data_IF_829561760047
#
_entry.id   IF_829561760047
#
_cell.length_a   1.000
_cell.length_b   1.000
_cell.length_c   1.000
_cell.angle_alpha   90.00
_cell.angle_beta   90.00
_cell.angle_gamma   90.00
#
_symmetry.space_group_name_H-M   'P 1'
#
loop_
_entity.id
_entity.type
_entity.pdbx_description
1 polymer ?
#
# COMPACT_ATOMS: atom_id res chain seq x y z
N UNK A 1 6.25 -2.31 -6.92
CA UNK A 1 5.23 -3.92 -7.48
C UNK A 1 4.72 -4.62 -6.31
N UNK A 2 5.80 -5.34 -5.76
CA UNK A 2 5.58 -5.89 -4.38
C UNK A 2 4.47 -5.53 -3.78
N UNK A 3 5.42 -4.48 -3.15
CA UNK A 3 4.95 -3.48 -2.19
C UNK A 3 3.68 -3.70 -1.85
N UNK A 4 2.91 -3.19 -3.13
CA UNK A 4 1.58 -2.38 -3.75
C UNK A 4 0.32 -3.41 -3.17
N UNK A 5 0.96 -5.16 -4.35
CA UNK A 5 0.14 -6.17 -4.07
C UNK A 5 -0.06 -6.70 -2.68
N UNK A 6 0.95 -6.93 -1.82
CA UNK A 6 1.34 -7.16 -0.46
C UNK A 6 0.33 -6.17 0.27
N UNK A 7 0.62 -4.82 0.58
CA UNK A 7 -0.15 -3.68 1.03
C UNK A 7 -1.61 -3.67 1.19
N UNK A 8 -2.32 -3.83 -0.32
CA UNK A 8 -3.47 -3.50 -0.79
C UNK A 8 -3.76 -4.89 -0.42
N UNK A 9 -3.44 -6.50 -0.84
CA UNK A 9 -4.17 -7.35 0.22
C UNK A 9 -4.33 -7.62 1.73
N UNK A 10 -3.31 -7.39 2.22
CA UNK A 10 -3.06 -7.26 3.73
C UNK A 10 -4.17 -6.18 4.82
N UNK A 11 -4.24 -4.63 3.36
CA UNK A 11 -4.85 -3.86 4.50
C UNK A 11 -6.47 -4.32 3.60
N UNK A 12 -6.69 -4.98 3.13
CA UNK A 12 -8.42 -5.66 2.79
C UNK A 12 -8.68 -6.59 3.75
N UNK A 13 -7.73 -7.35 3.62
CA UNK A 13 -8.11 -8.48 4.81
C UNK A 13 -8.25 -7.90 6.28
N UNK A 14 -7.35 -7.06 6.82
CA UNK A 14 -7.20 -6.58 8.04
C UNK A 14 -8.76 -5.50 8.14
N UNK A 15 -8.96 -4.74 6.51
CA UNK A 15 -10.32 -3.57 6.43
C UNK A 15 -11.49 -4.63 6.99
N UNK A 16 -12.06 -5.95 6.40
CA UNK A 16 -12.57 -6.97 6.37
C UNK A 16 -13.04 -7.97 8.20
N UNK A 17 -11.42 -8.15 8.86
CA UNK A 17 -11.88 -8.19 10.20
C UNK A 17 -12.08 -7.39 10.74
N UNK A 18 -11.55 -5.77 10.98
CA UNK A 18 -12.13 -4.48 11.35
C UNK A 18 -14.00 -4.01 10.97
N UNK A 19 -13.78 -4.47 9.92
CA UNK A 19 -15.37 -4.27 9.65
C UNK A 19 -16.23 -5.29 10.04
N UNK A 20 -16.44 -6.52 9.63
CA UNK A 20 -17.48 -7.82 9.77
C UNK A 20 -17.12 -8.27 10.86
N UNK A 21 -16.08 -8.53 11.65
CA UNK A 21 -16.12 -9.54 12.77
C UNK A 21 -16.11 -8.54 14.28
N UNK A 22 -16.86 -9.01 15.19
CA UNK A 22 -16.84 -8.73 16.63
C UNK A 22 -15.89 -9.60 17.70
N UNK A 23 -15.06 -8.70 18.04
CA UNK A 23 -14.00 -8.95 19.23
C UNK A 23 -13.58 -8.17 20.05
N UNK A 24 -13.71 -8.44 21.20
CA UNK A 24 -13.30 -7.29 22.72
C UNK A 24 -11.74 -6.74 22.24
N UNK A 25 -12.14 -5.31 22.40
CA UNK A 25 -10.79 -4.39 22.01
C UNK A 25 -10.39 -4.14 21.10
N UNK A 26 -11.56 -4.34 19.86
CA UNK A 26 -11.77 -4.07 18.41
C UNK A 26 -11.48 -2.69 18.51
N UNK A 27 -12.38 -1.37 18.71
CA UNK A 27 -12.16 0.09 18.28
C UNK A 27 -10.89 0.52 19.54
N UNK A 28 -10.44 0.03 20.36
CA UNK A 28 -8.97 -0.03 20.85
C UNK A 28 -7.87 -0.14 20.05
N UNK A 29 -7.61 -1.60 19.18
CA UNK A 29 -7.15 -1.82 18.12
C UNK A 29 -7.05 -1.49 17.12
N UNK A 30 -8.04 -1.03 16.88
CA UNK A 30 -8.17 -0.03 15.11
C UNK A 30 -7.47 1.86 15.87
N UNK A 31 -7.86 2.51 16.83
CA UNK A 31 -7.42 3.59 17.60
C UNK A 31 -5.98 3.54 17.64
N UNK A 32 -5.41 2.31 17.94
CA UNK A 32 -3.84 2.15 18.07
C UNK A 32 -2.79 1.80 16.45
N UNK A 33 -3.96 1.42 15.53
CA UNK A 33 -3.54 1.46 14.02
C UNK A 33 -3.68 3.03 13.89
N UNK A 34 -4.28 3.56 14.01
CA UNK A 34 -4.34 4.53 13.13
C UNK A 34 -3.30 5.81 14.08
N UNK A 35 -3.16 5.73 15.17
CA UNK A 35 -2.14 6.38 15.94
C UNK A 35 -0.77 6.70 15.57
N UNK A 36 -0.33 5.22 14.52
CA UNK A 36 0.55 5.21 14.06
C UNK A 36 1.05 5.63 13.00
N UNK A 37 -0.14 6.37 12.31
CA UNK A 37 -0.03 7.70 11.43
C UNK A 37 0.49 8.56 12.02
N UNK A 38 0.30 9.18 12.74
CA UNK A 38 0.90 10.50 13.06
C UNK A 38 2.23 10.73 14.16
N UNK A 39 2.73 9.04 13.75
CA UNK A 39 4.32 9.00 14.34
C UNK A 39 5.18 9.33 12.99
N UNK A 40 6.10 10.28 13.29
CA UNK A 40 6.72 10.31 11.45
C UNK A 40 8.16 9.99 11.67
N UNK A 41 8.15 9.11 9.90
CA UNK A 41 9.31 8.08 9.92
C UNK A 41 10.72 8.61 9.84
N UNK A 42 10.52 10.05 10.56
CA UNK A 42 12.10 10.11 10.43
C UNK A 42 12.72 9.87 12.44
N UNK A 43 11.45 9.66 12.97
CA UNK A 43 11.43 9.27 14.25
C UNK A 43 12.22 7.80 14.40
N UNK A 44 11.43 6.80 13.62
CA UNK A 44 11.16 5.56 13.99
C UNK A 44 12.43 5.14 12.52
N UNK A 45 13.02 5.98 12.07
CA UNK A 45 13.78 5.03 10.80
C UNK A 45 15.16 3.78 11.28
N UNK A 46 15.67 5.24 12.59
CA UNK A 46 17.02 4.75 13.19
C UNK A 46 16.63 3.14 13.52
N UNK A 47 15.43 3.02 14.08
CA UNK A 47 15.37 1.72 15.20
C UNK A 47 14.80 0.72 13.49
N UNK A 48 14.11 1.37 13.32
CA UNK A 48 13.74 0.49 12.11
C UNK A 48 14.76 -0.47 11.03
N UNK A 49 15.80 0.70 10.71
CA UNK A 49 16.80 0.05 9.94
C UNK A 49 17.50 -0.86 10.86
N UNK A 50 17.81 -0.62 12.41
CA UNK A 50 18.43 -1.58 13.19
C UNK A 50 17.43 -2.96 13.34
N UNK A 51 16.37 -2.78 13.20
CA UNK A 51 15.68 -4.03 12.78
C UNK A 51 15.61 -5.32 11.97
N UNK A 52 15.59 -4.33 11.01
CA UNK A 52 16.13 -4.79 9.31
C UNK A 52 17.02 -5.61 9.34
N UNK A 53 18.63 -4.63 9.70
CA UNK A 53 19.66 -4.85 9.49
C UNK A 53 20.11 -6.39 10.08
N UNK A 54 20.43 -5.58 11.39
CA UNK A 54 20.55 -6.76 12.64
C UNK A 54 19.63 -8.36 12.83
N UNK A 55 18.05 -7.85 13.35
CA UNK A 55 17.28 -8.94 13.52
C UNK A 55 16.77 -9.59 12.34
N UNK A 56 16.30 -9.28 11.09
CA UNK A 56 16.02 -9.89 9.89
C UNK A 56 17.19 -10.03 8.88
N UNK A 57 18.43 -9.29 9.08
CA UNK A 57 19.64 -9.33 8.62
C UNK A 57 19.11 -9.03 6.82
N UNK A 58 17.77 -8.46 6.83
CA UNK A 58 18.03 -7.86 5.17
C UNK A 58 18.28 -6.66 4.64
N UNK A 59 19.33 -5.99 5.17
CA UNK A 59 19.78 -4.97 4.77
C UNK A 59 20.26 -5.61 3.26
N UNK A 60 20.64 -4.23 2.93
CA UNK A 60 20.93 -4.67 0.89
C UNK A 60 20.20 -5.28 0.27
N UNK A 61 19.00 -5.87 0.51
CA UNK A 61 18.24 -6.97 0.33
C UNK A 61 16.64 -5.96 0.01
N UNK A 62 16.16 -6.05 -1.52
CA UNK A 62 14.41 -5.64 -1.80
C UNK A 62 13.50 -6.18 -0.98
N UNK A 63 13.72 -7.24 -0.33
CA UNK A 63 12.36 -7.70 0.51
C UNK A 63 12.74 -7.03 1.88
N UNK A 64 14.24 -6.24 2.19
CA UNK A 64 14.19 -5.40 3.53
C UNK A 64 12.46 -4.27 3.25
N UNK A 65 12.99 -4.01 2.10
CA UNK A 65 11.31 -2.52 1.42
C UNK A 65 10.17 -3.36 1.44
N UNK A 66 10.59 -4.77 1.41
CA UNK A 66 9.18 -5.25 0.79
C UNK A 66 8.16 -5.17 2.50
N UNK A 67 8.74 -6.18 3.49
CA UNK A 67 8.90 -6.31 4.52
C UNK A 67 8.45 -5.04 5.52
N UNK A 68 8.78 -3.67 5.20
CA UNK A 68 8.41 -2.56 5.96
C UNK A 68 7.23 -1.94 5.66
N UNK A 69 7.00 -2.25 3.94
CA UNK A 69 5.78 -2.03 3.53
C UNK A 69 4.77 -2.74 3.72
N UNK A 70 4.72 -4.13 4.31
CA UNK A 70 4.00 -5.26 4.11
C UNK A 70 2.47 -5.04 4.89
N UNK A 71 2.13 -3.83 5.47
CA UNK A 71 0.73 -3.06 5.60
C UNK A 71 1.30 -1.41 5.89
N UNK A 72 -0.49 -0.82 5.65
CA UNK A 72 -0.30 0.81 5.73
C UNK A 72 -1.61 0.79 6.98
N UNK A 73 -1.59 2.06 7.90
CA UNK A 73 -2.78 2.10 8.54
C UNK A 73 -3.65 2.97 8.13
N UNK A 74 -3.18 3.68 6.60
CA UNK A 74 -4.29 4.71 6.10
C UNK A 74 -5.06 3.03 5.08
N UNK A 75 -4.37 2.31 4.89
CA UNK A 75 -4.85 1.41 3.88
C UNK A 75 -5.48 0.06 4.72
N UNK A 76 -5.55 0.13 5.98
CA UNK A 76 -6.77 -0.42 7.22
C UNK A 76 -7.66 0.23 7.26
N UNK A 77 -7.17 1.41 8.01
CA UNK A 77 -8.18 2.61 7.56
C UNK A 77 -9.50 2.57 6.50
N UNK A 78 -8.43 3.14 5.27
CA UNK A 78 -9.71 3.06 4.12
C UNK A 78 -10.71 2.42 3.54
N UNK A 79 -9.95 0.77 3.80
CA UNK A 79 -10.50 -0.63 3.43
C UNK A 79 -11.79 -0.89 4.59
N UNK A 80 -11.41 -0.79 5.92
CA UNK A 80 -12.48 -0.89 7.09
C UNK A 80 -13.81 0.13 6.65
N UNK A 81 -13.36 1.46 6.21
CA UNK A 81 -14.25 2.12 6.21
C UNK A 81 -15.30 1.96 5.02
N UNK A 82 -14.83 1.69 3.66
CA UNK A 82 -15.33 0.91 2.75
C UNK A 82 -16.68 -0.01 3.26
N UNK A 83 -15.86 -0.95 3.72
CA UNK A 83 -16.18 -2.08 3.63
C UNK A 83 -17.52 -2.37 5.42
N UNK A 84 -17.42 -1.21 5.80
CA UNK A 84 -18.08 -0.86 7.07
C UNK A 84 -19.71 -0.97 5.97
N UNK A 85 -19.66 -0.32 4.75
CA UNK A 85 -21.06 0.08 4.08
C UNK A 85 -21.44 -1.27 3.38
N UNK A 86 -20.82 -2.26 3.16
CA UNK A 86 -21.34 -3.90 2.92
C UNK A 86 -22.02 -4.06 3.72
N UNK A 87 -23.25 -4.49 3.14
CA UNK A 87 -24.29 -4.87 4.46
C UNK A 87 -24.19 -6.45 5.00
N UNK A 88 -24.33 -6.34 6.39
CA UNK A 88 -24.23 -7.74 7.39
C UNK A 88 -25.14 -8.85 6.58
N UNK A 89 -26.39 -8.85 6.14
CA UNK A 89 -27.26 -9.67 6.12
C UNK A 89 -26.59 -10.56 4.63
N UNK A 90 -25.65 -9.99 4.09
CA UNK A 90 -24.80 -10.81 3.22
C UNK A 90 -24.09 -11.37 2.98
N UNK A 91 -23.27 -11.48 4.33
CA UNK A 91 -22.10 -12.00 4.76
C UNK A 91 -23.06 -13.20 5.49
N UNK A 92 -23.85 -12.78 6.39
CA UNK A 92 -24.75 -13.81 7.21
C UNK A 92 -25.79 -15.18 6.27
N UNK A 93 -25.90 -14.65 5.40
CA UNK A 93 -26.82 -15.25 4.24
C UNK A 93 -25.70 -16.17 3.48
N UNK A 94 -24.55 -15.45 3.22
CA UNK A 94 -23.65 -17.11 2.58
C UNK A 94 -22.31 -17.65 3.42
N UNK A 95 -23.05 -17.46 5.34
CA UNK A 95 -22.65 -18.44 6.04
C UNK A 95 -23.52 -19.89 6.27
N UNK A 96 -25.32 -19.19 5.69
CA UNK A 96 -26.10 -20.37 6.21
C UNK A 96 -26.24 -20.95 4.92
N UNK A 97 -25.55 -20.09 3.38
CA UNK A 97 -25.69 -21.40 2.73
C UNK A 97 -23.84 -22.30 2.50
N UNK A 98 -23.71 -22.07 3.68
CA UNK A 98 -22.11 -22.58 4.39
C UNK A 98 -21.13 -22.81 3.75
N UNK A 99 -20.31 -21.22 3.11
CA UNK A 99 -19.44 -21.11 2.42
C UNK A 99 -18.14 -20.50 3.26
N UNK A 100 -17.53 -20.84 3.41
CA UNK A 100 -15.98 -20.66 4.27
C UNK A 100 -15.88 -19.42 4.36
N UNK A 101 -15.40 -18.46 5.57
CA UNK A 101 -14.89 -17.02 5.19
C UNK A 101 -14.24 -16.37 4.26
N UNK A 102 -13.13 -17.31 3.70
CA UNK A 102 -12.54 -16.75 3.17
C UNK A 102 -12.73 -17.17 1.35
N UNK A 103 -13.85 -18.28 1.38
CA UNK A 103 -14.82 -18.05 0.13
C UNK A 103 -15.79 -16.85 0.58
N UNK A 104 -16.26 -16.20 1.62
CA UNK A 104 -16.82 -14.56 1.45
C UNK A 104 -15.74 -13.71 1.12
N UNK A 105 -14.91 -13.78 1.84
CA UNK A 105 -13.86 -12.85 1.87
C UNK A 105 -13.70 -12.80 -0.15
N UNK A 106 -12.99 -13.74 -0.60
CA UNK A 106 -12.31 -13.66 -1.96
C UNK A 106 -13.94 -13.38 -2.73
N UNK A 107 -14.66 -14.18 -2.81
CA UNK A 107 -16.01 -14.38 -4.17
C UNK A 107 -16.92 -13.46 -3.73
N UNK A 108 -17.27 -12.57 -2.61
CA UNK A 108 -18.53 -11.51 -2.23
C UNK A 108 -17.47 -10.58 -1.80
N UNK A 109 -16.61 -10.07 -0.80
CA UNK A 109 -15.95 -8.56 -0.31
C UNK A 109 -15.56 -8.52 -1.01
N UNK A 110 -14.51 -8.87 -1.97
CA UNK A 110 -13.38 -8.93 -2.48
C UNK A 110 -13.60 -7.82 -3.51
N UNK A 111 -14.66 -8.24 -4.55
CA UNK A 111 -14.91 -8.08 -5.70
C UNK A 111 -15.99 -6.50 -5.65
N UNK A 112 -16.30 -6.39 -4.75
CA UNK A 112 -17.72 -5.19 -4.25
C UNK A 112 -16.42 -3.97 -3.98
N UNK A 113 -15.17 -4.58 -3.36
CA UNK A 113 -13.89 -3.82 -2.83
C UNK A 113 -13.09 -2.92 -3.74
N UNK A 114 -13.58 -3.61 -5.36
CA UNK A 114 -12.32 -3.48 -6.54
C UNK A 114 -12.39 -1.73 -6.61
N UNK A 115 -13.70 -1.15 -6.59
CA UNK A 115 -12.82 -0.25 -6.35
C UNK A 115 -11.90 0.75 -5.19
N UNK A 116 -12.31 0.91 -4.13
CA UNK A 116 -11.39 1.40 -2.94
C UNK A 116 -9.73 0.60 -3.02
N UNK A 117 -10.04 -0.96 -3.38
CA UNK A 117 -8.99 -1.47 -3.49
C UNK A 117 -7.75 -1.01 -4.52
N UNK A 118 -8.05 -0.39 -5.67
CA UNK A 118 -7.71 0.20 -6.77
C UNK A 118 -7.19 1.60 -6.26
N UNK A 119 -8.13 2.36 -5.88
CA UNK A 119 -7.79 3.66 -5.47
C UNK A 119 -6.42 3.25 -4.16
N UNK A 120 -6.53 2.70 -3.10
CA UNK A 120 -5.47 2.27 -2.34
C UNK A 120 -4.32 1.72 -3.17
N UNK A 121 -4.26 0.95 -4.17
CA UNK A 121 -3.03 0.06 -4.73
C UNK A 121 -2.50 1.58 -5.90
N UNK A 122 -3.47 2.36 -6.43
CA UNK A 122 -2.59 3.83 -6.93
C UNK A 122 -1.97 4.63 -5.69
N UNK A 123 -2.49 4.64 -4.36
CA UNK A 123 -1.84 5.52 -3.26
C UNK A 123 -0.70 5.13 -2.83
N UNK A 124 -0.61 3.33 -2.50
CA UNK A 124 0.47 2.88 -2.15
C UNK A 124 1.90 2.99 -3.16
N UNK A 125 1.33 2.19 -4.80
CA UNK A 125 2.08 2.67 -5.52
C UNK A 125 3.29 3.79 -5.90
N UNK A 126 2.57 4.97 -5.25
CA UNK A 126 2.91 6.37 -5.79
C UNK A 126 3.80 6.44 -4.41
N UNK A 127 3.47 6.67 -3.63
CA UNK A 127 4.26 6.51 -2.17
C UNK A 127 5.90 5.70 -2.40
N UNK A 128 5.86 4.33 -2.80
CA UNK A 128 6.84 3.60 -2.84
C UNK A 128 7.92 3.77 -4.37
N UNK A 129 7.17 4.10 -5.16
CA UNK A 129 7.83 4.46 -6.44
C UNK A 129 8.17 5.79 -6.30
N UNK A 130 7.84 6.73 -5.54
CA UNK A 130 8.86 8.00 -5.24
C UNK A 130 9.73 8.03 -4.65
N UNK A 131 9.88 6.72 -3.58
CA UNK A 131 10.35 6.54 -2.60
C UNK A 131 11.88 6.70 -2.35
N UNK A 132 12.37 7.73 -1.55
CA UNK A 132 13.68 8.05 -1.70
C UNK A 132 14.69 7.63 -0.47
N UNK A 133 14.45 8.35 0.57
CA UNK A 133 14.68 8.45 1.96
C UNK A 133 15.40 7.03 2.65
N UNK A 134 14.26 5.90 2.61
CA UNK A 134 14.45 4.63 3.09
C UNK A 134 15.42 3.55 2.22
N UNK A 135 14.69 3.72 0.87
CA UNK A 135 15.70 2.98 0.18
C UNK A 135 17.54 3.27 0.23
N UNK A 136 17.69 4.65 0.36
CA UNK A 136 18.81 5.04 0.42
C UNK A 136 19.51 4.50 1.94
N UNK A 137 18.66 4.44 2.98
CA UNK A 137 19.09 3.95 4.38
C UNK A 137 19.47 2.03 3.93
N UNK A 138 18.39 1.36 3.52
CA UNK A 138 18.32 0.38 3.45
C UNK A 138 19.31 -0.46 2.60
N UNK A 139 19.17 0.23 1.18
CA UNK A 139 20.08 -0.57 -0.08
C UNK A 139 21.65 -0.10 0.17
N UNK A 140 22.65 -0.56 0.06
CA UNK A 140 23.90 -0.28 0.00
C UNK A 140 24.72 -0.45 -1.32
N UNK A 141 24.28 -1.64 -2.47
CA UNK A 141 25.12 -2.44 -3.46
C UNK A 141 24.38 -1.46 -4.34
N UNK A 142 24.90 -1.44 -5.54
CA UNK A 142 24.38 -0.59 -6.90
C UNK A 142 23.06 -1.28 -7.34
N UNK A 143 23.50 -2.65 -7.13
CA UNK A 143 23.02 -3.50 -8.00
C UNK A 143 21.04 -3.68 -7.30
N UNK A 144 20.99 -3.27 -6.07
CA UNK A 144 19.85 -3.14 -5.64
C UNK A 144 19.38 -1.97 -5.34
N UNK A 145 19.77 -0.71 -5.85
CA UNK A 145 19.52 0.65 -6.38
C UNK A 145 17.71 0.59 -6.65
N UNK A 146 17.04 1.56 -6.37
CA UNK A 146 16.46 1.84 -6.84
C UNK A 146 16.20 3.05 -8.05
N UNK A 147 15.22 3.22 -8.93
CA UNK A 147 15.56 4.13 -9.78
C UNK A 147 15.60 5.45 -9.44
N UNK A 148 14.79 5.93 -8.14
CA UNK A 148 14.98 7.11 -7.42
C UNK A 148 16.50 7.47 -6.80
N UNK A 149 17.59 6.51 -6.52
CA UNK A 149 18.45 6.03 -5.97
C UNK A 149 19.43 6.37 -7.25
N UNK A 150 19.31 5.66 -8.28
CA UNK A 150 20.36 5.65 -9.40
C UNK A 150 20.11 6.75 -9.71
N UNK A 151 19.36 7.55 -10.30
CA UNK A 151 18.97 8.87 -10.68
C UNK A 151 19.75 10.46 -10.04
N UNK A 152 19.71 10.09 -8.70
CA UNK A 152 20.46 10.98 -8.06
C UNK A 152 22.22 10.94 -7.74
N UNK A 153 22.49 9.55 -8.06
CA UNK A 153 23.37 9.21 -8.16
C UNK A 153 24.44 9.77 -10.06
N UNK A 154 23.32 10.23 -10.72
CA UNK A 154 23.88 10.67 -12.00
C UNK A 154 24.43 11.81 -11.40
N UNK A 155 23.58 12.76 -10.61
CA UNK A 155 23.67 14.17 -10.83
C UNK A 155 25.11 14.25 -10.30
N UNK A 156 25.71 13.59 -9.31
CA UNK A 156 27.23 13.62 -8.42
C UNK A 156 28.34 12.84 -9.03
N UNK A 157 28.39 12.29 -10.09
CA UNK A 157 29.45 11.55 -10.80
C UNK A 157 30.39 11.98 -11.74
N UNK A 158 29.48 12.86 -12.43
CA UNK A 158 30.00 13.69 -13.23
C UNK A 158 29.64 15.15 -13.56
N UNK A 159 30.33 16.32 -14.28
CA UNK A 159 29.29 17.48 -14.28
C UNK A 159 28.26 17.43 -15.06
N UNK A 160 27.08 17.83 -14.34
CA UNK A 160 25.57 17.83 -14.47
C UNK A 160 25.29 17.21 -15.42
N UNK A 161 25.22 16.14 -15.92
CA UNK A 161 24.65 15.54 -17.51
C UNK A 161 23.24 15.81 -17.59
N UNK A 162 22.55 17.21 -17.13
CA UNK A 162 21.21 17.39 -17.14
C UNK A 162 20.34 16.72 -18.11
N UNK A 163 20.93 16.31 -19.39
CA UNK A 163 20.30 15.78 -20.54
C UNK A 163 19.94 14.49 -19.82
N UNK A 164 20.82 13.42 -19.58
CA UNK A 164 20.31 12.18 -19.15
C UNK A 164 19.72 12.38 -17.58
N UNK A 165 20.13 12.94 -16.78
CA UNK A 165 19.17 12.96 -15.74
C UNK A 165 17.23 13.53 -16.16
N UNK A 166 17.35 14.61 -16.94
CA UNK A 166 16.33 14.95 -17.44
C UNK A 166 15.17 13.98 -18.19
N UNK A 167 16.02 12.81 -18.93
CA UNK A 167 15.18 11.53 -19.87
C UNK A 167 15.12 10.64 -19.10
N UNK A 168 16.01 10.35 -17.63
CA UNK A 168 15.60 9.52 -16.86
C UNK A 168 14.62 10.08 -15.91
N UNK A 169 14.58 11.11 -15.34
CA UNK A 169 13.38 11.45 -14.80
C UNK A 169 11.83 11.45 -15.61
N UNK A 170 11.84 12.10 -16.98
CA UNK A 170 10.92 11.67 -18.04
C UNK A 170 10.38 10.33 -18.21
N UNK A 171 11.28 9.34 -17.72
CA UNK A 171 10.99 7.83 -17.82
C UNK A 171 10.89 6.93 -16.68
N UNK A 172 10.96 7.77 -15.35
CA UNK A 172 10.01 7.45 -14.02
C UNK A 172 8.90 7.62 -13.97
N UNK A 173 9.00 8.94 -14.81
CA UNK A 173 6.79 9.28 -14.85
C UNK A 173 5.99 8.43 -15.93
N UNK A 174 6.35 7.92 -16.82
CA UNK A 174 5.77 6.71 -17.89
C UNK A 174 4.97 5.76 -16.90
N UNK A 175 5.25 4.87 -15.75
CA UNK A 175 4.75 4.04 -14.97
C UNK A 175 3.47 4.21 -14.13
N UNK A 176 3.76 5.18 -13.83
CA UNK A 176 2.90 6.54 -12.67
C UNK A 176 1.90 6.67 -13.67
N UNK A 177 2.25 7.16 -15.13
CA UNK A 177 1.15 7.69 -16.14
C UNK A 177 0.14 6.65 -16.31
N UNK A 178 1.20 5.52 -16.08
CA UNK A 178 -0.11 4.11 -16.68
C UNK A 178 -0.50 3.69 -15.91
N UNK A 179 -0.46 3.57 -15.05
CA UNK A 179 -0.90 3.22 -13.98
C UNK A 179 -2.26 4.15 -13.48
N UNK A 180 -1.97 5.25 -13.11
CA UNK A 180 -3.05 6.20 -13.26
C UNK A 180 -3.89 6.18 -14.00
N UNK A 181 -3.90 5.70 -15.41
CA UNK A 181 -4.78 5.89 -16.68
C UNK A 181 -5.22 4.09 -16.87
N UNK A 182 -4.86 3.25 -16.32
CA UNK A 182 -5.85 2.08 -15.93
C UNK A 182 -6.56 2.62 -14.64
N UNK A 183 -6.58 2.63 -13.50
CA UNK A 183 -6.95 3.41 -12.12
C UNK A 183 -7.97 3.84 -12.54
N UNK A 184 -7.71 5.14 -13.21
CA UNK A 184 -8.77 6.17 -13.62
C UNK A 184 -10.60 5.74 -13.45
N UNK A 185 -10.78 4.75 -14.72
CA UNK A 185 -11.50 3.67 -15.13
C UNK A 185 -12.17 2.91 -13.68
N UNK A 186 -10.97 2.74 -12.75
CA UNK A 186 -12.25 2.16 -11.43
C UNK A 186 -12.68 3.55 -10.88
N UNK A 187 -11.81 4.34 -10.15
CA UNK A 187 -12.44 5.67 -9.83
C UNK A 187 -13.77 6.44 -10.19
N UNK A 188 -13.92 6.53 -11.52
CA UNK A 188 -15.25 6.60 -11.80
C UNK A 188 -16.05 5.89 -11.84
N UNK A 189 -16.15 4.78 -11.93
CA UNK A 189 -17.42 3.49 -11.82
C UNK A 189 -17.71 3.51 -10.07
N UNK A 190 -16.48 3.91 -9.29
CA UNK A 190 -16.90 4.21 -7.93
C UNK A 190 -17.68 4.90 -7.26
N UNK A 191 -17.22 6.54 -8.14
CA UNK A 191 -18.17 7.64 -7.68
C UNK A 191 -19.82 7.25 -8.36
N UNK A 192 -20.04 6.73 -9.40
CA UNK A 192 -20.77 6.40 -9.85
C UNK A 192 -22.00 5.96 -9.23
N UNK A 193 -21.47 4.70 -8.37
CA UNK A 193 -22.41 4.25 -7.51
C UNK A 193 -22.67 4.82 -6.05
N UNK A 194 -22.48 5.58 -5.93
CA UNK A 194 -22.48 6.54 -4.60
C UNK A 194 -24.02 7.50 -5.09
N UNK A 195 -23.75 8.10 -6.01
CA UNK A 195 -24.31 9.07 -6.75
C UNK A 195 -25.64 8.93 -6.86
N UNK A 196 -26.34 6.93 -7.07
CA UNK A 196 -27.38 6.72 -7.07
C UNK A 196 -28.40 7.03 -5.73
N UNK A 197 -28.09 7.38 -4.71
CA UNK A 197 -28.76 7.64 -3.85
C UNK A 197 -28.77 9.04 -3.76
N UNK A 198 -29.88 9.91 -4.42
CA UNK A 198 -30.85 11.33 -4.65
C UNK A 198 -31.74 11.03 -4.55
#
# INVERSE_FOLDING_TARGET
>A
MSVTVVSVFTSSVMGYIFSKYRFVGKELLFTIILSTMMVPFAVIMVPLYITIANSFGLADHLAGIIITGFYTAFGIFLMRQFMESIPFELIDAARIDGASEWRIFFTLVLPMSMSPMSALAVFVYLINWDSFLWPLIVLNSQDNQTLPLVLAGLRNLWWTRYEMWAAGSMLTVVPVMAIYAFASRYFIRGIAMTGLKA
#
